data_IF_800091830164
#
_entry.id   IF_800091830164
#
_cell.length_a   1.000
_cell.length_b   1.000
_cell.length_c   1.000
_cell.angle_alpha   90.00
_cell.angle_beta   90.00
_cell.angle_gamma   90.00
#
_symmetry.space_group_name_H-M   'P 1'
#
loop_
_entity.id
_entity.type
_entity.pdbx_description
1 polymer ?
#
# COMPACT_ATOMS: atom_id res chain seq x y z
N UNK A 1 15.99 1.42 11.42
CA UNK A 1 15.89 1.22 9.61
C UNK A 1 15.00 1.86 9.41
N UNK A 2 15.20 3.02 8.43
CA UNK A 2 13.93 3.61 7.93
C UNK A 2 13.80 2.71 6.85
N UNK A 3 12.44 2.54 6.46
CA UNK A 3 11.98 1.80 5.24
C UNK A 3 11.23 2.53 4.28
N UNK A 4 12.29 3.26 3.71
CA UNK A 4 12.23 4.05 2.78
C UNK A 4 11.42 3.92 1.88
N UNK A 5 9.82 3.96 1.66
CA UNK A 5 9.32 3.76 0.54
C UNK A 5 8.75 5.12 -0.01
N UNK A 6 9.20 5.90 0.00
CA UNK A 6 9.42 7.42 -1.14
C UNK A 6 8.49 7.00 -2.56
N UNK A 7 7.28 6.67 -1.83
CA UNK A 7 6.26 6.33 -3.47
C UNK A 7 6.89 7.69 -4.51
N UNK A 8 7.59 8.26 -5.82
CA UNK A 8 7.46 9.18 -6.32
C UNK A 8 6.19 8.87 -6.87
N UNK A 9 5.08 10.06 -6.82
CA UNK A 9 3.95 10.11 -7.28
C UNK A 9 3.48 11.41 -7.85
N UNK A 10 4.58 12.20 -8.62
CA UNK A 10 4.71 13.43 -9.18
C UNK A 10 3.46 13.14 -10.41
N UNK A 11 3.19 12.07 -10.61
CA UNK A 11 2.66 11.83 -11.83
C UNK A 11 1.15 11.31 -12.21
N UNK A 12 0.92 10.89 -10.79
CA UNK A 12 -0.28 9.87 -10.38
C UNK A 12 -1.63 10.14 -11.21
N UNK A 13 -2.47 9.65 -11.78
CA UNK A 13 -4.15 10.36 -11.78
C UNK A 13 -4.56 9.69 -10.73
N UNK A 14 -5.76 10.63 -10.37
CA UNK A 14 -6.73 9.59 -9.38
C UNK A 14 -6.81 7.92 -9.19
N UNK A 15 -7.01 8.29 -10.64
CA UNK A 15 -7.72 6.35 -11.29
C UNK A 15 -6.27 5.42 -10.62
N UNK A 16 -5.60 5.77 -11.19
CA UNK A 16 -4.38 4.97 -10.80
C UNK A 16 -3.71 4.89 -9.38
N UNK A 17 -4.01 5.90 -8.48
CA UNK A 17 -4.27 5.73 -7.02
C UNK A 17 -5.19 4.52 -6.56
N UNK A 18 -6.33 5.24 -7.03
CA UNK A 18 -7.26 3.67 -6.43
C UNK A 18 -6.92 2.36 -7.11
N UNK A 19 -6.71 2.33 -8.53
CA UNK A 19 -5.97 1.05 -9.12
C UNK A 19 -5.08 0.46 -8.26
N UNK A 20 -3.84 0.94 -7.64
CA UNK A 20 -3.13 1.45 -6.65
C UNK A 20 -3.21 0.76 -4.92
N UNK A 21 -4.01 1.38 -4.72
CA UNK A 21 -4.81 0.97 -3.41
C UNK A 21 -5.60 -0.80 -3.58
N UNK A 22 -6.37 -1.00 -4.37
CA UNK A 22 -7.04 -2.19 -4.79
C UNK A 22 -5.65 -3.26 -4.62
N UNK A 23 -4.60 -2.94 -5.51
CA UNK A 23 -3.62 -3.95 -5.61
C UNK A 23 -3.41 -4.48 -4.46
N UNK A 24 -2.56 -3.23 -3.51
CA UNK A 24 -2.17 -3.01 -2.49
C UNK A 24 -3.11 -4.24 -1.78
N UNK A 25 -4.42 -3.60 -1.22
CA UNK A 25 -5.45 -4.62 -0.01
C UNK A 25 -5.32 -5.86 -0.63
N UNK A 26 -5.48 -6.35 -2.14
CA UNK A 26 -5.06 -8.27 -2.28
C UNK A 26 -4.10 -8.80 -2.01
N UNK A 27 -2.84 -7.78 -2.32
CA UNK A 27 -1.86 -8.43 -1.53
C UNK A 27 -1.44 -8.43 -0.34
N UNK A 28 -2.46 -7.71 0.20
CA UNK A 28 -2.73 -7.57 1.96
C UNK A 28 -3.21 -8.99 2.08
N UNK A 29 -4.11 -9.45 1.56
CA UNK A 29 -4.70 -10.48 1.78
C UNK A 29 -4.55 -11.44 1.64
N UNK A 30 -3.25 -11.92 0.46
CA UNK A 30 -3.07 -12.90 0.12
C UNK A 30 -1.79 -13.43 1.20
N UNK A 31 -1.31 -12.29 1.92
CA UNK A 31 -0.16 -12.19 2.61
C UNK A 31 -1.30 -12.48 3.73
N UNK A 32 -2.17 -12.02 4.28
CA UNK A 32 -2.78 -12.62 5.68
C UNK A 32 -3.62 -14.04 5.72
N UNK A 33 -4.30 -15.26 4.67
CA UNK A 33 -4.02 -16.16 3.74
C UNK A 33 -2.56 -17.14 3.73
N UNK A 34 -1.38 -16.41 3.61
CA UNK A 34 -0.22 -17.49 3.60
C UNK A 34 0.11 -17.66 5.33
N UNK A 35 -0.46 -16.17 5.99
CA UNK A 35 0.00 -16.50 7.40
C UNK A 35 -0.56 -17.64 7.90
N UNK A 36 -2.09 -17.26 7.94
CA UNK A 36 -3.13 -18.31 8.12
C UNK A 36 -2.56 -19.96 7.78
N UNK A 37 -2.29 -19.99 6.99
CA UNK A 37 -2.10 -21.34 6.16
C UNK A 37 -0.53 -21.71 6.97
N UNK A 38 -0.03 -21.01 8.07
CA UNK A 38 1.40 -21.71 8.70
C UNK A 38 2.16 -21.40 7.62
N UNK A 39 2.62 -20.82 6.05
CA UNK A 39 3.35 -20.64 5.41
C UNK A 39 4.46 -19.78 5.86
N UNK A 40 6.06 -19.55 5.12
CA UNK A 40 6.73 -19.01 5.71
C UNK A 40 6.87 -17.76 5.24
N UNK A 41 6.33 -16.96 5.73
CA UNK A 41 6.45 -15.54 5.30
C UNK A 41 6.68 -14.82 6.06
N UNK A 42 7.99 -13.35 5.68
CA UNK A 42 8.73 -12.86 5.95
C UNK A 42 7.73 -11.55 6.54
N UNK A 43 7.72 -11.30 7.93
CA UNK A 43 6.74 -10.78 8.82
C UNK A 43 6.64 -8.76 8.39
N UNK A 44 7.88 -8.67 8.31
CA UNK A 44 8.05 -7.17 7.49
C UNK A 44 7.41 -7.19 6.54
N UNK A 45 7.10 -7.72 5.23
CA UNK A 45 6.27 -7.59 4.22
C UNK A 45 4.76 -6.95 4.43
N UNK A 46 3.93 -7.62 5.59
CA UNK A 46 2.70 -6.82 6.01
C UNK A 46 2.73 -5.39 6.58
N UNK A 47 3.68 -5.15 7.44
CA UNK A 47 4.25 -4.30 7.92
C UNK A 47 4.22 -2.81 6.79
N UNK A 48 5.29 -3.26 5.58
CA UNK A 48 5.65 -2.85 4.44
C UNK A 48 4.42 -2.01 3.93
N UNK A 49 3.64 -3.22 3.36
CA UNK A 49 2.17 -3.14 2.83
C UNK A 49 1.06 -2.85 3.14
N UNK A 50 0.75 -2.15 4.86
CA UNK A 50 0.31 -1.84 5.43
C UNK A 50 0.61 -0.02 5.47
N UNK A 51 1.51 0.02 5.72
CA UNK A 51 2.19 1.29 4.97
C UNK A 51 1.89 2.03 4.19
N UNK A 52 2.26 1.31 2.65
CA UNK A 52 1.63 1.68 1.64
C UNK A 52 0.66 2.00 0.95
N UNK A 53 -0.36 1.07 1.91
CA UNK A 53 -1.64 1.74 1.91
C UNK A 53 -2.37 3.00 2.72
N UNK A 54 -1.42 3.11 3.39
CA UNK A 54 -1.53 4.36 4.60
C UNK A 54 -1.20 5.50 3.67
N UNK A 55 0.18 5.55 3.14
CA UNK A 55 0.39 6.37 1.80
C UNK A 55 -0.10 6.92 1.23
N UNK A 56 -0.48 5.95 0.03
CA UNK A 56 -1.40 5.89 -0.85
C UNK A 56 -2.88 6.89 -0.79
N UNK A 57 -3.29 6.63 0.73
CA UNK A 57 -4.31 6.98 1.49
C UNK A 57 -4.53 8.40 1.88
N UNK A 58 -3.40 9.27 2.28
CA UNK A 58 -2.80 10.27 2.54
C UNK A 58 -3.13 10.88 1.51
N UNK A 59 -2.17 10.58 0.22
CA UNK A 59 -2.79 10.93 -1.32
C UNK A 59 -3.38 11.82 -1.72
N UNK A 60 -4.20 10.26 -1.32
CA UNK A 60 -5.44 10.50 -2.38
C UNK A 60 -6.44 11.82 -1.39
N UNK A 61 -6.39 11.76 -0.35
CA UNK A 61 -6.75 12.79 0.49
C UNK A 61 -6.42 14.54 0.02
N UNK A 62 -5.22 14.44 -0.11
CA UNK A 62 -4.33 15.53 0.13
C UNK A 62 -4.56 16.05 -1.54
N UNK A 63 -4.59 15.59 -2.42
CA UNK A 63 -4.98 15.66 -3.75
C UNK A 63 -6.70 15.93 -3.76
N UNK A 64 -7.51 15.56 -3.12
CA UNK A 64 -8.66 15.96 -3.12
C UNK A 64 -9.08 17.01 -2.05
N UNK A 65 -8.59 17.38 -1.39
CA UNK A 65 -8.17 18.58 -1.02
C UNK A 65 -7.65 20.13 -1.46
N UNK A 66 -6.38 19.94 -2.27
CA UNK A 66 -6.04 20.80 -3.72
C UNK A 66 -6.82 21.28 -4.38
N UNK A 67 -8.43 21.10 -4.88
CA UNK A 67 -9.39 20.69 -5.51
C UNK A 67 -10.57 21.87 -5.08
#
# INVERSE_FOLDING_TARGET
MAFNTKIDFSNLTIEEIDKKIITLKKELFMLKIQKSTKQTIKSHLLKIKKNQIAQMLTIKTVYMNQK
#
